data_IF_628930667163
#
_entry.id   IF_628930667163
#
_cell.length_a   1.000
_cell.length_b   1.000
_cell.length_c   1.000
_cell.angle_alpha   90.00
_cell.angle_beta   90.00
_cell.angle_gamma   90.00
#
_symmetry.space_group_name_H-M   'P 1'
#
loop_
_entity.id
_entity.type
_entity.pdbx_description
1 polymer ?
#
# COMPACT_ATOMS: atom_id res chain seq x y z
N UNK A 1 -21.16 44.05 16.02
CA UNK A 1 -21.00 42.40 16.79
C UNK A 1 -21.41 42.06 15.45
N UNK A 2 -20.64 40.95 14.91
CA UNK A 2 -19.12 40.08 15.13
C UNK A 2 -19.01 40.30 13.93
N UNK A 3 -17.55 39.92 14.09
CA UNK A 3 -16.86 39.51 12.47
C UNK A 3 -16.62 38.15 12.64
N UNK A 4 -16.68 37.09 11.76
CA UNK A 4 -16.80 35.87 11.83
C UNK A 4 -15.20 36.15 11.41
N UNK A 5 -14.36 35.40 12.71
CA UNK A 5 -12.68 35.23 11.76
C UNK A 5 -12.86 33.76 11.26
N UNK A 6 -12.47 33.47 10.50
CA UNK A 6 -12.21 32.68 9.30
C UNK A 6 -11.60 31.27 9.78
N UNK A 7 -11.06 30.41 10.41
CA UNK A 7 -10.64 29.59 11.16
C UNK A 7 -9.65 29.30 10.05
N UNK A 8 -8.58 29.22 10.09
CA UNK A 8 -7.59 29.41 9.38
C UNK A 8 -7.52 27.84 9.04
N UNK A 9 -7.14 27.28 7.60
CA UNK A 9 -6.83 25.67 7.36
C UNK A 9 -5.94 25.29 8.16
N UNK A 10 -5.72 23.78 8.83
CA UNK A 10 -4.68 23.32 9.71
C UNK A 10 -3.50 23.32 9.27
N UNK A 11 -2.64 23.94 9.46
CA UNK A 11 -1.08 24.25 9.22
C UNK A 11 -0.46 22.91 8.81
N UNK A 12 0.04 22.58 7.46
CA UNK A 12 0.25 21.39 6.85
C UNK A 12 1.37 20.96 7.65
N UNK A 13 1.15 20.16 8.35
CA UNK A 13 2.81 19.47 9.07
C UNK A 13 3.49 19.00 8.42
N UNK A 14 4.26 19.39 7.56
CA UNK A 14 5.53 18.81 6.34
C UNK A 14 6.38 17.23 7.64
N UNK A 15 6.00 16.23 6.83
CA UNK A 15 6.68 14.88 7.54
C UNK A 15 8.18 15.09 7.76
N UNK A 16 8.12 15.35 8.81
CA UNK A 16 10.14 15.22 9.89
C UNK A 16 11.14 14.74 8.34
N UNK A 17 12.02 15.81 8.82
CA UNK A 17 13.52 15.40 7.23
C UNK A 17 13.46 13.92 7.65
N UNK A 18 13.98 13.35 6.62
CA UNK A 18 14.50 11.64 6.74
C UNK A 18 15.93 11.80 6.97
N UNK A 19 16.26 11.60 8.15
CA UNK A 19 17.98 11.56 8.66
C UNK A 19 18.72 10.99 7.50
N UNK A 20 19.83 11.32 7.02
CA UNK A 20 21.12 10.26 6.28
C UNK A 20 21.02 8.99 6.68
N UNK A 21 21.40 7.66 5.63
CA UNK A 21 20.94 6.52 5.49
C UNK A 21 19.72 6.05 7.09
N UNK A 22 18.67 6.22 6.69
CA UNK A 22 17.75 5.54 7.70
C UNK A 22 16.94 5.12 6.62
N UNK A 23 16.45 3.90 6.58
CA UNK A 23 15.53 3.85 5.85
C UNK A 23 14.26 3.76 6.42
N UNK A 24 12.88 4.57 5.34
CA UNK A 24 11.84 4.63 5.98
C UNK A 24 10.67 3.74 5.31
N UNK A 25 10.47 2.78 6.46
CA UNK A 25 9.18 2.26 5.67
C UNK A 25 7.59 2.55 5.95
N UNK A 26 6.83 2.50 5.13
CA UNK A 26 5.83 3.12 5.30
C UNK A 26 4.10 1.58 5.12
N UNK A 27 3.25 1.92 5.94
CA UNK A 27 2.41 0.44 5.92
C UNK A 27 1.08 2.07 5.71
N UNK A 28 0.43 1.30 4.79
CA UNK A 28 -0.96 1.77 4.31
C UNK A 28 -1.82 0.71 3.57
N UNK A 29 -3.61 1.09 4.45
CA UNK A 29 -4.57 0.29 3.97
C UNK A 29 -5.11 1.45 3.08
N UNK A 30 -4.92 0.83 1.47
CA UNK A 30 -5.62 1.70 0.76
C UNK A 30 -7.12 1.29 -0.07
N UNK A 31 -7.46 0.19 0.76
CA UNK A 31 -9.31 0.48 0.78
C UNK A 31 -9.64 0.28 -0.81
N UNK A 32 -8.84 -0.85 -1.51
CA UNK A 32 -9.37 -0.49 -2.83
C UNK A 32 -9.19 0.61 -3.84
N UNK A 33 -8.19 1.93 -3.53
CA UNK A 33 -8.45 3.35 -4.26
C UNK A 33 -10.00 4.06 -4.31
N UNK A 34 -10.49 3.89 -3.62
CA UNK A 34 -11.65 3.86 -3.53
C UNK A 34 -12.21 5.28 -1.96
N UNK A 35 -11.49 6.30 -2.46
CA UNK A 35 -11.44 7.16 -1.50
C UNK A 35 -12.56 8.40 -1.87
N UNK A 36 -13.16 8.44 -2.71
CA UNK A 36 -13.92 9.68 -3.58
C UNK A 36 -13.40 10.75 -3.97
N UNK A 37 -11.64 10.28 -4.60
CA UNK A 37 -11.54 11.43 -5.00
C UNK A 37 -11.32 11.12 -6.75
N UNK A 38 -10.72 11.74 -7.52
CA UNK A 38 -10.47 11.73 -9.08
C UNK A 38 -9.55 10.95 -9.26
N UNK A 39 -8.02 10.93 -8.64
CA UNK A 39 -7.03 10.13 -8.97
C UNK A 39 -6.52 9.83 -7.79
N UNK A 40 -7.11 8.79 -6.95
CA UNK A 40 -6.43 8.20 -5.57
C UNK A 40 -5.28 7.38 -5.92
N UNK A 41 -4.71 6.39 -6.94
CA UNK A 41 -3.82 6.31 -7.01
C UNK A 41 -2.29 7.14 -7.24
N UNK A 42 -2.38 8.22 -8.13
CA UNK A 42 -1.59 9.50 -7.69
C UNK A 42 -1.87 9.90 -6.34
N UNK A 43 -2.82 10.06 -5.86
CA UNK A 43 -2.67 11.06 -4.51
C UNK A 43 -2.01 10.15 -3.57
N UNK A 44 -2.08 8.65 -3.33
CA UNK A 44 -1.07 7.92 -2.34
C UNK A 44 0.11 7.76 -3.16
N UNK A 45 0.30 7.96 -4.19
CA UNK A 45 2.01 7.90 -4.82
C UNK A 45 2.81 9.39 -4.62
N UNK A 46 1.69 10.18 -4.85
CA UNK A 46 2.08 11.72 -4.19
C UNK A 46 2.94 11.52 -2.50
N UNK A 47 1.70 11.30 -1.39
CA UNK A 47 1.57 11.20 0.00
C UNK A 47 3.02 10.23 0.45
N UNK A 48 3.04 9.19 -0.38
CA UNK A 48 4.38 8.57 -0.22
C UNK A 48 5.68 8.81 -0.55
N UNK A 49 5.75 10.03 -1.45
CA UNK A 49 7.07 10.48 -2.12
C UNK A 49 7.70 11.73 -0.93
N UNK A 50 6.25 12.64 -0.55
CA UNK A 50 6.22 13.55 0.33
C UNK A 50 6.91 12.92 1.57
N UNK A 51 6.04 11.69 2.21
CA UNK A 51 6.54 11.21 3.32
C UNK A 51 8.06 10.34 3.16
N UNK A 52 8.97 10.50 2.09
CA UNK A 52 10.09 9.74 1.66
C UNK A 52 10.11 8.43 1.80
N UNK A 53 9.65 7.62 1.47
CA UNK A 53 9.30 5.92 1.69
C UNK A 53 10.32 6.06 1.03
N UNK A 54 11.41 4.52 0.88
CA UNK A 54 11.64 3.64 0.75
C UNK A 54 11.44 2.05 0.16
N UNK A 55 10.51 1.83 0.70
CA UNK A 55 9.51 0.70 0.50
C UNK A 55 8.00 1.02 1.54
N UNK A 56 6.82 0.48 0.92
CA UNK A 56 5.60 0.86 1.03
C UNK A 56 5.00 -0.82 1.28
N UNK A 57 4.40 -1.05 2.46
CA UNK A 57 3.21 -2.15 2.17
C UNK A 57 2.12 -2.02 2.21
N UNK A 58 1.41 -1.95 1.53
CA UNK A 58 -0.27 -1.87 0.78
C UNK A 58 -0.79 -2.35 1.20
N UNK A 59 -2.13 -2.32 1.81
CA UNK A 59 -3.20 -3.48 2.13
C UNK A 59 -4.38 -3.18 1.58
N UNK A 60 -5.24 -4.22 1.17
CA UNK A 60 -6.73 -3.92 0.56
C UNK A 60 -6.63 -3.75 -1.20
N UNK A 61 -5.87 -4.26 -2.38
CA UNK A 61 -5.39 -4.03 -3.32
C UNK A 61 -5.94 -5.37 -4.38
N UNK A 62 -6.84 -4.83 -4.98
CA UNK A 62 -7.09 -5.84 -6.56
C UNK A 62 -6.10 -6.04 -7.29
N UNK A 63 -5.75 -6.99 -8.08
CA UNK A 63 -5.30 -7.13 -9.16
C UNK A 63 -6.24 -7.84 -9.98
N UNK A 64 -6.57 -6.84 -11.14
CA UNK A 64 -7.46 -6.89 -12.33
C UNK A 64 -8.97 -7.91 -11.83
N UNK A 65 -9.70 -7.39 -11.13
CA UNK A 65 -11.08 -7.45 -10.69
C UNK A 65 -12.12 -6.62 -11.08
N UNK A 66 -13.00 -7.00 -11.34
CA UNK A 66 -13.73 -6.24 -11.94
C UNK A 66 -14.70 -4.72 -11.46
N UNK A 67 -14.85 -5.37 -10.18
CA UNK A 67 -14.47 -3.82 -9.65
C UNK A 67 -14.14 -2.50 -9.53
N UNK A 68 -12.97 -2.75 -10.02
CA UNK A 68 -11.68 -1.83 -10.08
C UNK A 68 -11.55 -1.89 -11.48
N UNK A 69 -12.24 -1.93 -12.54
CA UNK A 69 -12.43 -2.39 -13.98
C UNK A 69 -10.68 -2.94 -14.59
N UNK A 70 -10.69 -3.79 -13.89
CA UNK A 70 -9.22 -4.90 -14.60
C UNK A 70 -8.51 -3.91 -14.04
N UNK A 71 -8.16 -3.31 -13.63
CA UNK A 71 -6.68 -2.65 -13.05
C UNK A 71 -5.99 -3.60 -12.19
N UNK A 72 -4.56 -3.91 -12.32
CA UNK A 72 -3.86 -4.13 -11.62
C UNK A 72 -3.14 -3.16 -10.62
N UNK A 73 -3.77 -2.88 -8.92
CA UNK A 73 -3.50 -1.46 -8.52
C UNK A 73 -2.26 -1.51 -8.14
N UNK A 74 -1.36 -2.67 -7.58
CA UNK A 74 -0.23 -2.28 -7.03
C UNK A 74 0.78 -2.15 -8.17
N UNK A 75 0.65 -2.73 -9.58
CA UNK A 75 1.29 -2.15 -10.42
C UNK A 75 1.27 -0.59 -10.83
N UNK A 76 -0.23 -0.39 -10.76
CA UNK A 76 -0.08 1.05 -10.89
C UNK A 76 0.53 1.82 -9.93
N UNK A 77 0.71 1.97 -8.84
CA UNK A 77 1.10 2.62 -8.34
C UNK A 77 2.37 2.39 -7.72
N UNK A 78 3.21 1.13 -8.24
CA UNK A 78 5.01 1.26 -8.48
C UNK A 78 5.08 2.10 -9.37
N UNK A 79 4.26 1.87 -10.68
CA UNK A 79 4.49 3.00 -12.07
C UNK A 79 4.42 4.29 -11.58
N UNK A 80 3.85 4.54 -10.66
CA UNK A 80 3.99 6.23 -10.00
C UNK A 80 4.77 6.55 -9.10
N UNK A 81 5.55 5.53 -8.26
CA UNK A 81 6.67 5.70 -7.77
C UNK A 81 7.60 5.40 -8.62
N UNK A 82 7.55 5.49 -9.97
CA UNK A 82 8.98 5.88 -10.87
C UNK A 82 9.37 4.05 -11.11
N UNK A 83 8.73 3.05 -11.18
CA UNK A 83 8.82 1.99 -11.70
C UNK A 83 9.55 1.39 -10.59
N UNK A 84 8.90 0.93 -9.44
CA UNK A 84 9.40 0.57 -8.30
C UNK A 84 9.39 -0.94 -8.33
N UNK A 85 10.34 -1.69 -7.45
CA UNK A 85 10.05 -3.18 -7.46
C UNK A 85 9.03 -3.14 -6.54
N UNK A 86 8.16 -4.86 -7.01
CA UNK A 86 7.22 -4.77 -5.78
C UNK A 86 6.71 -6.92 -5.74
N UNK A 87 5.78 -6.88 -4.89
CA UNK A 87 5.58 -8.39 -4.79
C UNK A 87 4.12 -8.07 -4.37
N UNK A 88 3.35 -8.83 -4.91
CA UNK A 88 1.55 -8.97 -4.53
C UNK A 88 1.80 -10.37 -4.68
N UNK A 89 1.05 -10.26 -2.91
CA UNK A 89 0.33 -11.82 -2.19
C UNK A 89 -1.24 -12.35 -2.60
N UNK A 90 -1.75 -12.40 -3.61
CA UNK A 90 -2.84 -12.97 -3.66
C UNK A 90 -3.27 -13.44 -2.26
N UNK A 91 -4.48 -12.82 -1.37
CA UNK A 91 -5.14 -13.75 -0.53
C UNK A 91 -5.89 -14.63 -1.21
N UNK A 92 -6.95 -14.09 -2.05
CA UNK A 92 -8.22 -14.80 -3.21
C UNK A 92 -8.40 -14.53 -4.46
N UNK A 93 -8.91 -15.25 -4.85
CA UNK A 93 -9.50 -15.23 -6.10
C UNK A 93 -10.69 -14.25 -5.66
N UNK A 94 -10.84 -13.48 -6.75
CA UNK A 94 -12.06 -12.26 -6.56
C UNK A 94 -12.47 -11.52 -7.65
N UNK A 95 -13.62 -11.68 -8.14
CA UNK A 95 -14.53 -10.99 -9.32
C UNK A 95 -13.38 -11.08 -10.55
N UNK A 96 -13.05 -12.22 -10.93
CA UNK A 96 -12.07 -12.36 -12.24
C UNK A 96 -11.07 -12.06 -11.95
N UNK A 97 -10.11 -11.63 -11.15
CA UNK A 97 -8.99 -11.19 -10.88
C UNK A 97 -8.53 -11.55 -9.44
N UNK A 98 -7.95 -10.84 -8.44
CA UNK A 98 -7.87 -11.01 -6.80
C UNK A 98 -7.46 -9.82 -6.04
N UNK A 99 -7.55 -10.54 -4.63
CA UNK A 99 -7.33 -9.63 -4.04
C UNK A 99 -6.79 -9.74 -2.66
N UNK A 100 -5.78 -9.07 -2.16
CA UNK A 100 -4.64 -9.59 -1.53
C UNK A 100 -4.13 -8.27 -1.71
N UNK A 101 -2.97 -8.39 -0.77
CA UNK A 101 -1.46 -7.44 0.20
C UNK A 101 -0.25 -7.67 -0.68
N UNK A 102 -0.09 -6.34 -0.82
CA UNK A 102 1.19 -6.05 -1.42
C UNK A 102 2.84 -5.01 -0.79
N UNK A 103 4.07 -5.07 -1.46
CA UNK A 103 4.88 -4.57 -0.64
C UNK A 103 5.58 -3.84 -2.38
N UNK A 104 5.77 -2.86 -2.41
CA UNK A 104 6.37 -1.93 -3.06
C UNK A 104 8.07 -1.13 -2.87
N UNK A 105 8.97 -1.56 -3.59
CA UNK A 105 10.49 -1.02 -2.97
C UNK A 105 11.64 -0.13 -3.89
N UNK A 106 11.80 0.86 -3.77
CA UNK A 106 12.57 1.46 -4.16
C UNK A 106 13.99 0.72 -5.15
N UNK A 107 14.38 -0.10 -4.27
CA UNK A 107 15.51 -0.78 -4.73
C UNK A 107 14.89 -2.10 -4.85
N UNK A 108 16.02 -2.69 -5.81
CA UNK A 108 14.83 -4.00 -6.84
C UNK A 108 15.44 -5.10 -5.44
N UNK A 109 14.65 -6.07 -5.15
CA UNK A 109 14.36 -7.70 -4.66
C UNK A 109 15.67 -8.40 -5.09
N UNK A 110 15.81 -8.44 -4.03
CA UNK A 110 16.73 -10.26 -4.02
C UNK A 110 15.89 -11.32 -4.34
N UNK A 111 14.73 -11.23 -3.40
CA UNK A 111 13.83 -12.09 -3.41
C UNK A 111 12.37 -12.15 -3.32
N UNK A 112 11.31 -12.09 -3.72
CA UNK A 112 10.02 -11.82 -3.69
C UNK A 112 8.93 -13.27 -3.41
N UNK A 113 8.34 -13.73 -2.78
CA UNK A 113 7.35 -14.56 -2.01
C UNK A 113 6.32 -14.14 -1.67
N UNK A 114 4.91 -14.77 -1.11
CA UNK A 114 3.95 -14.32 -0.66
C UNK A 114 4.16 -16.28 -0.20
N UNK A 115 2.60 -16.06 1.35
CA UNK A 115 2.41 -17.23 1.83
C UNK A 115 1.19 -16.95 2.35
N UNK A 116 0.29 -17.84 1.54
CA UNK A 116 -1.08 -17.93 2.49
C UNK A 116 -0.48 -18.30 3.70
N UNK A 117 -1.83 -17.08 4.78
CA UNK A 117 -2.09 -17.43 6.13
C UNK A 117 -2.99 -18.35 6.98
N UNK A 118 -2.76 -19.26 7.67
CA UNK A 118 -3.91 -20.45 8.42
C UNK A 118 -5.24 -19.44 8.28
N UNK A 119 -6.20 -20.19 7.53
CA UNK A 119 -7.68 -19.51 7.85
C UNK A 119 -8.32 -20.28 8.97
N UNK A 120 -9.09 -19.91 10.64
CA UNK A 120 -9.59 -20.28 11.34
C UNK A 120 -11.16 -20.31 10.71
N UNK A 121 -12.02 -21.11 11.04
CA UNK A 121 -13.81 -20.90 10.76
C UNK A 121 -14.17 -20.00 9.64
N UNK A 122 -14.26 -20.28 8.37
CA UNK A 122 -14.60 -19.43 7.38
C UNK A 122 -14.41 -17.34 7.43
N UNK A 123 -13.11 -17.51 8.50
CA UNK A 123 -12.54 -16.54 8.22
C UNK A 123 -12.36 -15.69 6.52
N UNK A 124 -11.86 -14.35 6.66
CA UNK A 124 -11.64 -13.96 5.03
C UNK A 124 -9.90 -14.80 4.85
N UNK A 125 -9.61 -15.26 4.13
CA UNK A 125 -8.37 -15.77 3.73
C UNK A 125 -7.45 -14.68 3.83
N UNK A 126 -6.11 -14.82 4.30
CA UNK A 126 -5.21 -13.65 4.39
C UNK A 126 -3.79 -14.36 3.74
N UNK A 127 -2.81 -13.23 3.92
CA UNK A 127 -1.87 -13.39 2.99
C UNK A 127 -0.30 -12.81 3.32
N UNK A 128 0.71 -13.58 3.78
CA UNK A 128 1.54 -12.70 3.61
C UNK A 128 2.85 -12.07 2.73
N UNK A 129 2.49 -11.07 1.86
CA UNK A 129 3.60 -11.11 1.15
C UNK A 129 5.09 -10.20 2.22
N UNK A 130 6.20 -11.13 0.74
CA UNK A 130 7.91 -10.90 1.67
C UNK A 130 8.42 -10.25 0.21
N UNK A 131 9.34 -9.52 0.92
CA UNK A 131 10.06 -8.88 0.09
C UNK A 131 12.15 -8.63 0.39
N UNK A 132 12.34 -9.44 0.36
CA UNK A 132 14.04 -10.01 0.38
C UNK A 132 14.45 -8.64 -0.06
N UNK A 133 15.05 -7.95 0.70
CA UNK A 133 16.48 -6.76 0.64
C UNK A 133 17.96 -6.80 0.96
N UNK A 134 19.30 -6.88 0.36
CA UNK A 134 20.04 -7.48 0.61
C UNK A 134 20.32 -6.69 2.19
N UNK A 135 19.53 -6.02 3.04
CA UNK A 135 20.03 -5.68 4.41
C UNK A 135 18.43 -5.51 5.46
N UNK A 136 17.70 -6.46 4.53
CA UNK A 136 16.34 -6.84 5.96
C UNK A 136 15.54 -7.44 4.60
N UNK A 137 14.84 -7.54 5.68
CA UNK A 137 13.06 -8.03 4.81
C UNK A 137 12.01 -7.83 5.22
N UNK A 138 11.52 -7.54 4.52
CA UNK A 138 9.70 -6.57 4.34
C UNK A 138 8.89 -7.79 4.20
N UNK A 139 7.79 -7.82 5.94
CA UNK A 139 6.85 -8.83 5.30
C UNK A 139 5.72 -7.76 5.79
N UNK A 140 4.63 -7.84 4.77
CA UNK A 140 3.49 -7.44 5.35
C UNK A 140 2.29 -8.27 4.99
N UNK A 141 1.14 -8.42 5.59
CA UNK A 141 -0.11 -8.45 6.11
C UNK A 141 -1.49 -7.81 6.63
N UNK A 142 -2.33 -8.25 5.59
CA UNK A 142 -3.48 -8.15 6.73
C UNK A 142 -4.30 -8.72 7.15
N UNK A 143 -4.62 -8.77 9.07
CA UNK A 143 -5.07 -9.89 9.53
C UNK A 143 -6.14 -9.74 9.82
N UNK A 144 -7.00 -10.77 9.85
CA UNK A 144 -8.61 -10.82 9.75
C UNK A 144 -8.71 -10.35 11.28
N UNK A 145 -9.85 -9.31 11.55
CA UNK A 145 -10.73 -9.04 12.35
C UNK A 145 -11.58 -9.75 13.60
N UNK A 146 -11.40 -11.01 12.67
CA UNK A 146 -12.51 -12.03 13.57
C UNK A 146 -11.87 -12.90 14.26
N UNK A 147 -9.84 -13.44 13.82
CA UNK A 147 -9.51 -14.32 14.11
C UNK A 147 -9.02 -14.48 15.47
#
# INVERSE_FOLDING_TARGET
MSARTAGSAPERTEAPAKAPGVTRLVTYNVGIFNKYIRDDYRLVADMMREVGADAVCLNELDSCAARTRGVFQLERVAGLMGGWDFCYGPAMPFQGGAYGEGVMTREPAVRKFFVPLPQAGGAEPRVLAVVELPRFVIATTHLDHVS
#
